data_IF_487641565859
#
_entry.id   IF_487641565859
#
_cell.length_a   1.000
_cell.length_b   1.000
_cell.length_c   1.000
_cell.angle_alpha   90.00
_cell.angle_beta   90.00
_cell.angle_gamma   90.00
#
_symmetry.space_group_name_H-M   'P 1'
#
loop_
_entity.id
_entity.type
_entity.pdbx_description
1 polymer ?
#
# COMPACT_ATOMS: atom_id res chain seq x y z
N UNK A 1 28.92 20.09 -3.82
CA UNK A 1 27.17 20.05 -3.81
C UNK A 1 26.72 19.42 -2.81
N UNK A 2 26.15 20.30 -1.79
CA UNK A 2 25.26 19.99 -0.85
C UNK A 2 23.53 19.81 -1.30
N UNK A 3 23.17 18.79 -0.07
CA UNK A 3 21.52 18.46 -0.81
C UNK A 3 20.54 19.30 -0.96
N UNK A 4 20.77 21.01 -0.48
CA UNK A 4 19.81 21.71 -0.74
C UNK A 4 20.26 22.49 -2.47
N UNK A 5 21.69 22.39 -2.22
CA UNK A 5 22.47 22.76 -3.85
C UNK A 5 21.74 22.06 -5.05
N UNK A 6 21.49 20.84 -4.56
CA UNK A 6 20.83 19.79 -5.58
C UNK A 6 19.41 19.95 -5.37
N UNK A 7 18.72 19.94 -4.56
CA UNK A 7 17.46 20.21 -4.89
C UNK A 7 16.94 21.47 -5.40
N UNK A 8 17.64 22.27 -5.25
CA UNK A 8 17.43 23.90 -5.77
C UNK A 8 17.32 23.98 -6.99
N UNK A 9 18.12 23.42 -7.95
CA UNK A 9 18.54 22.96 -9.08
C UNK A 9 17.21 21.85 -9.41
N UNK A 10 17.23 20.91 -9.33
CA UNK A 10 15.95 19.48 -9.40
C UNK A 10 14.75 20.62 -9.23
N UNK A 11 14.00 21.03 -8.53
CA UNK A 11 13.33 22.09 -8.67
C UNK A 11 12.98 23.23 -9.80
N UNK A 12 13.90 24.10 -9.95
CA UNK A 12 14.14 24.30 -11.27
C UNK A 12 13.70 23.79 -12.37
N UNK A 13 14.68 22.79 -12.36
CA UNK A 13 14.82 22.00 -13.73
C UNK A 13 13.25 21.14 -14.05
N UNK A 14 12.54 20.54 -12.94
CA UNK A 14 11.48 20.19 -12.96
C UNK A 14 10.13 21.06 -12.95
N UNK A 15 10.82 22.23 -12.51
CA UNK A 15 8.94 22.85 -12.27
C UNK A 15 8.16 23.35 -13.86
N UNK A 16 7.25 23.12 -14.16
CA UNK A 16 6.27 23.90 -15.13
C UNK A 16 5.37 24.10 -14.68
N UNK A 17 4.34 24.76 -15.89
CA UNK A 17 2.65 25.35 -15.99
C UNK A 17 2.10 24.40 -15.57
N UNK A 18 2.32 23.29 -15.31
CA UNK A 18 1.47 22.23 -14.78
C UNK A 18 1.94 21.23 -13.74
N UNK A 19 3.26 21.46 -13.53
CA UNK A 19 3.98 20.21 -12.76
C UNK A 19 4.90 20.51 -11.44
N UNK A 20 3.91 20.63 -10.28
CA UNK A 20 4.15 21.12 -9.06
C UNK A 20 5.11 19.62 -8.83
N UNK A 21 6.37 20.77 -7.94
CA UNK A 21 7.66 19.52 -7.04
C UNK A 21 7.81 19.57 -5.86
N UNK A 22 6.92 18.58 -4.98
CA UNK A 22 7.46 18.95 -3.87
C UNK A 22 8.27 18.33 -2.89
N UNK A 23 9.26 18.97 -2.05
CA UNK A 23 10.23 18.60 -1.70
C UNK A 23 10.36 18.23 -0.27
N UNK A 24 10.42 17.17 0.41
CA UNK A 24 10.04 16.48 1.77
C UNK A 24 11.29 16.56 2.60
N UNK A 25 11.11 17.81 3.64
CA UNK A 25 12.30 17.63 4.71
C UNK A 25 11.93 17.74 5.85
N UNK A 26 12.92 17.11 7.10
CA UNK A 26 12.72 17.32 8.01
C UNK A 26 12.92 18.49 8.49
N UNK A 27 14.21 19.42 7.81
CA UNK A 27 14.53 21.05 8.35
C UNK A 27 13.47 21.86 8.83
N UNK A 28 13.66 22.71 9.25
CA UNK A 28 13.11 23.73 9.14
C UNK A 28 13.19 24.81 8.13
N UNK A 29 14.56 24.99 8.30
CA UNK A 29 15.55 26.37 7.37
C UNK A 29 14.71 26.50 6.06
N UNK A 30 15.03 24.61 5.34
CA UNK A 30 14.66 24.51 4.01
C UNK A 30 13.50 25.67 3.74
N UNK A 31 12.20 25.44 4.47
CA UNK A 31 10.95 26.05 3.67
C UNK A 31 11.36 27.56 3.17
N UNK A 32 12.30 28.36 3.71
CA UNK A 32 12.60 29.91 2.82
C UNK A 32 12.94 29.53 1.54
N UNK A 33 14.00 28.38 1.12
CA UNK A 33 14.81 27.92 0.26
C UNK A 33 13.93 27.41 -0.57
N UNK A 34 13.40 26.53 -0.85
CA UNK A 34 12.30 25.69 -1.69
C UNK A 34 11.17 26.66 -2.01
N UNK A 35 10.47 28.10 -1.33
CA UNK A 35 9.52 28.69 -1.61
C UNK A 35 10.21 29.87 -3.02
N UNK A 36 11.49 30.16 -2.64
CA UNK A 36 12.49 30.83 -3.29
C UNK A 36 12.40 30.18 -5.21
N UNK A 37 13.00 28.93 -4.86
CA UNK A 37 12.76 28.21 -6.52
C UNK A 37 11.64 27.86 -6.68
N UNK A 38 10.40 27.37 -6.38
CA UNK A 38 9.08 27.39 -6.60
C UNK A 38 8.83 25.90 -6.55
N UNK A 39 9.27 25.36 -5.35
CA UNK A 39 9.02 24.16 -4.88
C UNK A 39 8.10 24.08 -3.74
N UNK A 40 7.81 22.74 -3.30
CA UNK A 40 6.23 23.29 -2.52
C UNK A 40 6.88 22.30 -1.05
N UNK A 41 7.28 22.48 0.29
CA UNK A 41 7.55 22.04 0.86
C UNK A 41 6.45 20.79 1.91
N UNK A 42 7.09 19.38 1.98
CA UNK A 42 5.88 18.58 2.98
C UNK A 42 7.00 17.99 3.80
N UNK A 43 6.52 18.55 5.75
CA UNK A 43 6.99 17.78 6.45
C UNK A 43 7.03 16.37 6.20
N UNK A 44 8.60 15.51 6.34
CA UNK A 44 8.12 14.50 6.76
C UNK A 44 7.90 13.42 7.13
N UNK A 45 7.36 14.21 8.45
CA UNK A 45 6.10 13.69 9.60
C UNK A 45 4.99 13.48 8.59
N UNK A 46 4.62 14.46 8.10
CA UNK A 46 3.11 14.63 7.29
C UNK A 46 3.36 13.32 6.32
N UNK A 47 4.42 13.37 5.64
CA UNK A 47 4.25 12.07 4.12
C UNK A 47 4.60 10.67 4.73
N UNK A 48 4.63 10.66 5.93
CA UNK A 48 4.90 9.92 6.73
C UNK A 48 3.12 9.14 6.74
N UNK A 49 2.46 10.26 7.75
CA UNK A 49 1.28 10.12 7.99
C UNK A 49 0.15 9.51 6.34
N UNK A 50 0.86 10.54 5.54
CA UNK A 50 -0.20 10.31 4.32
C UNK A 50 0.69 8.25 3.61
N UNK A 51 1.25 8.30 3.64
CA UNK A 51 1.93 7.09 3.44
C UNK A 51 1.08 5.95 4.57
N UNK A 52 1.13 5.81 5.72
CA UNK A 52 0.22 5.23 6.17
C UNK A 52 -1.07 5.07 6.22
N UNK A 53 -1.95 5.88 6.02
CA UNK A 53 -3.09 6.33 5.61
C UNK A 53 -3.24 5.97 4.10
N UNK A 54 -2.09 5.51 3.11
CA UNK A 54 -2.38 5.37 1.55
C UNK A 54 -2.13 3.77 1.76
N UNK A 55 -1.79 3.22 2.87
CA UNK A 55 -1.69 1.79 3.03
C UNK A 55 -2.76 0.98 3.45
N UNK A 56 -3.41 2.22 4.52
CA UNK A 56 -4.61 1.23 5.19
C UNK A 56 -5.80 1.57 4.13
N UNK A 57 -6.06 2.43 3.55
CA UNK A 57 -7.00 2.78 2.23
C UNK A 57 -6.71 1.45 1.54
N UNK A 58 -5.50 1.64 0.93
CA UNK A 58 -5.20 -0.22 0.62
C UNK A 58 -5.47 -1.45 0.76
N UNK A 59 -5.09 -1.74 1.94
CA UNK A 59 -6.03 -2.67 2.56
C UNK A 59 -7.12 -2.52 3.15
N UNK A 60 -7.88 -1.60 2.64
CA UNK A 60 -9.30 -1.88 3.05
C UNK A 60 -10.07 -2.24 1.87
N UNK A 61 -9.50 -1.49 0.59
CA UNK A 61 -9.98 -1.28 -0.70
C UNK A 61 -9.69 -3.23 -1.40
N UNK A 62 -8.31 -3.32 -1.12
CA UNK A 62 -8.18 -5.05 -1.30
C UNK A 62 -9.10 -6.27 -0.30
N UNK A 63 -9.17 -5.90 0.90
CA UNK A 63 -9.46 -6.61 1.31
C UNK A 63 -11.32 -6.49 1.38
N UNK A 64 -12.03 -5.71 0.78
CA UNK A 64 -13.44 -5.76 0.08
C UNK A 64 -13.08 -6.44 -1.30
N UNK A 65 -12.32 -6.01 -2.49
CA UNK A 65 -12.54 -7.26 -3.35
C UNK A 65 -11.79 -8.74 -3.43
N UNK A 66 -10.82 -8.65 -3.27
CA UNK A 66 -10.95 -10.14 -2.73
C UNK A 66 -11.91 -10.99 -1.49
N UNK A 67 -12.51 -10.39 -1.08
CA UNK A 67 -13.38 -11.26 -0.07
C UNK A 67 -14.07 -12.14 -1.69
N UNK A 68 -14.14 -11.98 -2.84
CA UNK A 68 -14.51 -12.89 -3.97
C UNK A 68 -13.90 -13.76 -3.77
N UNK A 69 -12.46 -13.39 -3.78
CA UNK A 69 -11.55 -14.19 -4.06
C UNK A 69 -11.19 -15.28 -2.57
N UNK A 70 -11.34 -14.65 -1.44
CA UNK A 70 -11.53 -15.73 -0.68
C UNK A 70 -12.31 -17.08 -0.64
N UNK A 71 -13.30 -16.51 -1.10
CA UNK A 71 -14.39 -17.71 -1.51
C UNK A 71 -14.39 -18.38 -2.97
N UNK A 72 -13.10 -18.14 -3.77
CA UNK A 72 -12.83 -18.92 -4.84
C UNK A 72 -12.11 -19.95 -4.20
N UNK A 73 -10.28 -19.59 -3.44
CA UNK A 73 -9.97 -20.65 -2.76
C UNK A 73 -10.43 -21.36 -1.69
N UNK A 74 -11.76 -21.58 -1.60
CA UNK A 74 -12.70 -23.25 -0.75
C UNK A 74 -11.87 -24.06 -2.18
N UNK A 75 -11.08 -24.60 -2.00
CA UNK A 75 -10.80 -26.18 -2.32
C UNK A 75 -11.97 -26.89 -2.27
N UNK A 76 -12.59 -27.06 -3.57
CA UNK A 76 -13.23 -28.27 -3.64
C UNK A 76 -13.08 -29.58 -2.81
N UNK A 77 -12.55 -29.82 -1.52
CA UNK A 77 -12.25 -30.90 -0.97
C UNK A 77 -13.77 -31.32 -0.79
N UNK A 78 -13.64 -33.17 -1.71
CA UNK A 78 -15.35 -33.57 -1.44
C UNK A 78 -15.05 -33.93 -0.30
N UNK A 79 -14.30 -34.36 0.69
CA UNK A 79 -14.47 -33.81 2.51
C UNK A 79 -15.69 -32.97 2.92
N UNK A 80 -15.35 -31.80 2.27
CA UNK A 80 -16.04 -30.53 2.91
C UNK A 80 -18.00 -30.85 2.15
N UNK A 81 -18.11 -31.23 1.16
CA UNK A 81 -19.04 -31.22 0.06
C UNK A 81 -19.87 -32.96 1.01
N UNK A 82 -19.16 -33.46 1.36
CA UNK A 82 -19.73 -34.83 2.22
C UNK A 82 -20.56 -34.50 3.46
N UNK A 83 -21.90 -35.14 3.94
CA UNK A 83 -22.84 -35.15 4.78
C UNK A 83 -21.75 -36.12 5.97
N UNK A 84 -21.77 -35.56 6.91
CA UNK A 84 -20.86 -36.41 8.31
C UNK A 84 -20.81 -37.96 8.32
N UNK A 85 -21.87 -38.34 8.47
CA UNK A 85 -22.66 -39.34 7.77
C UNK A 85 -21.79 -40.57 7.00
N UNK A 86 -21.68 -39.89 5.79
CA UNK A 86 -21.24 -40.04 4.52
C UNK A 86 -19.43 -40.41 4.55
N UNK A 87 -19.17 -39.18 5.32
CA UNK A 87 -17.95 -38.94 5.51
C UNK A 87 -17.06 -39.95 6.35
N UNK A 88 -17.77 -40.17 7.46
CA UNK A 88 -17.03 -41.46 8.63
C UNK A 88 -17.34 -42.47 7.96
N UNK A 89 -18.73 -43.20 6.80
CA UNK A 89 -18.60 -44.01 6.51
C UNK A 89 -17.73 -44.93 5.00
N UNK A 90 -16.69 -43.53 4.31
CA UNK A 90 -15.81 -43.86 3.76
C UNK A 90 -14.71 -43.65 4.53
N UNK A 91 -14.17 -43.48 5.64
CA UNK A 91 -13.22 -43.16 6.52
C UNK A 91 -13.42 -44.98 7.18
N UNK A 92 -14.44 -45.55 7.43
CA UNK A 92 -14.02 -47.25 8.35
C UNK A 92 -14.17 -47.31 6.69
N UNK A 93 -14.41 -47.78 6.04
CA UNK A 93 -13.67 -48.12 4.66
C UNK A 93 -12.52 -47.94 4.42
N UNK A 94 -11.73 -47.08 3.96
CA UNK A 94 -10.23 -46.20 3.99
C UNK A 94 -9.47 -46.81 5.30
N UNK A 95 -9.92 -47.62 6.45
CA UNK A 95 -9.21 -47.95 7.65
C UNK A 95 -9.47 -49.25 7.66
N UNK A 96 -10.48 -50.14 6.48
CA UNK A 96 -10.48 -51.68 6.69
C UNK A 96 -10.87 -52.26 7.67
N UNK A 97 -12.25 -51.38 8.14
CA UNK A 97 -13.13 -52.06 9.24
C UNK A 97 -14.20 -51.68 8.17
#
# INVERSE_FOLDING_TARGET
ETADSFIEREVFLRKGKYTNVYVVTSDGAEQNQILGSGGLRIPARELQNMIRMAKEEERLQYAHEHRRDQFSLRRNEVGGLLSPEVAEKLEKLRRGH
#
